data_IF_107874916747
#
_entry.id   IF_107874916747
#
_cell.length_a   1.000
_cell.length_b   1.000
_cell.length_c   1.000
_cell.angle_alpha   90.00
_cell.angle_beta   90.00
_cell.angle_gamma   90.00
#
_symmetry.space_group_name_H-M   'P 1'
#
loop_
_entity.id
_entity.type
_entity.pdbx_description
1 polymer ?
#
# COMPACT_ATOMS: atom_id res chain seq x y z
N UNK A 1 -39.31 5.84 52.21
CA UNK A 1 -38.57 6.67 51.12
C UNK A 1 -37.19 6.66 51.64
N UNK A 2 -36.67 5.15 50.51
CA UNK A 2 -34.90 5.62 50.28
C UNK A 2 -35.36 4.82 48.83
N UNK A 3 -34.88 5.34 47.88
CA UNK A 3 -34.66 5.54 46.65
C UNK A 3 -33.38 4.38 46.21
N UNK A 4 -34.01 2.96 45.44
CA UNK A 4 -33.07 2.00 44.82
C UNK A 4 -32.90 2.62 43.90
N UNK A 5 -31.73 3.24 44.20
CA UNK A 5 -30.98 3.81 42.36
C UNK A 5 -30.65 3.03 41.47
N UNK A 6 -31.03 3.80 40.36
CA UNK A 6 -31.46 2.97 39.66
C UNK A 6 -30.55 3.06 38.36
N UNK A 7 -29.58 2.31 38.69
CA UNK A 7 -28.22 1.26 38.10
C UNK A 7 -28.19 0.60 36.87
N UNK A 8 -29.17 0.24 36.31
CA UNK A 8 -29.19 -0.73 35.26
C UNK A 8 -29.68 -0.21 33.81
N UNK A 9 -29.87 1.18 33.62
CA UNK A 9 -30.47 1.84 32.37
C UNK A 9 -28.85 2.33 31.35
N UNK A 10 -28.26 2.07 31.77
CA UNK A 10 -26.84 2.51 30.84
C UNK A 10 -25.75 1.85 30.00
N UNK A 11 -26.03 0.74 30.40
CA UNK A 11 -25.00 0.00 29.23
C UNK A 11 -25.60 -1.03 28.21
N UNK A 12 -26.86 0.03 27.64
CA UNK A 12 -26.79 -0.40 25.93
C UNK A 12 -26.12 0.35 24.93
N UNK A 13 -24.77 -0.08 25.02
CA UNK A 13 -23.84 0.85 24.26
C UNK A 13 -22.93 -0.40 23.14
N UNK A 14 -22.63 -0.25 22.40
CA UNK A 14 -21.74 -0.44 21.35
C UNK A 14 -21.59 -1.85 21.71
N UNK A 15 -20.54 -2.25 22.71
CA UNK A 15 -20.03 -3.41 23.49
C UNK A 15 -21.48 -4.34 23.84
N UNK A 16 -22.73 -4.69 24.89
CA UNK A 16 -23.71 -4.95 24.57
C UNK A 16 -24.16 -5.45 23.21
N UNK A 17 -24.45 -4.89 22.51
CA UNK A 17 -25.17 -4.99 20.64
C UNK A 17 -23.79 -6.52 20.61
N UNK A 18 -22.47 -6.00 20.48
CA UNK A 18 -21.32 -6.80 20.05
C UNK A 18 -21.39 -8.63 21.01
N UNK A 19 -21.79 -8.45 22.09
CA UNK A 19 -21.61 -9.42 22.96
C UNK A 19 -22.84 -10.26 22.60
N UNK A 20 -24.09 -9.80 21.80
CA UNK A 20 -25.40 -10.13 21.74
C UNK A 20 -25.25 -11.12 20.58
N UNK A 21 -24.64 -10.63 19.63
CA UNK A 21 -24.82 -10.67 18.14
C UNK A 21 -23.30 -11.46 17.94
N UNK A 22 -21.91 -12.23 18.67
CA UNK A 22 -20.94 -12.14 18.77
C UNK A 22 -21.09 -14.04 18.12
N UNK A 23 -22.06 -15.11 19.06
CA UNK A 23 -21.79 -16.26 18.98
C UNK A 23 -22.87 -16.57 17.17
N UNK A 24 -23.55 -15.51 16.43
CA UNK A 24 -23.89 -15.41 15.26
C UNK A 24 -22.99 -15.26 14.78
N UNK A 25 -21.75 -14.05 14.86
CA UNK A 25 -20.66 -13.90 13.95
C UNK A 25 -19.63 -15.16 13.79
N UNK A 26 -19.75 -16.11 15.06
CA UNK A 26 -19.22 -17.06 15.19
C UNK A 26 -19.48 -18.44 14.01
N UNK A 27 -21.00 -18.12 14.50
CA UNK A 27 -21.56 -19.16 13.15
C UNK A 27 -21.23 -19.29 12.31
N UNK A 28 -21.95 -17.92 11.38
CA UNK A 28 -21.25 -17.12 9.81
C UNK A 28 -20.21 -17.32 9.40
N UNK A 29 -19.10 -17.47 10.79
CA UNK A 29 -17.94 -17.66 9.66
C UNK A 29 -17.60 -19.53 9.70
N UNK A 30 -18.19 -20.22 10.29
CA UNK A 30 -18.14 -21.60 9.96
C UNK A 30 -18.88 -22.22 9.20
N UNK A 31 -19.80 -21.32 8.90
CA UNK A 31 -20.88 -21.57 7.72
C UNK A 31 -20.09 -20.72 6.51
N UNK A 32 -18.77 -20.58 6.36
CA UNK A 32 -18.20 -19.33 5.48
C UNK A 32 -18.94 -18.41 4.96
N UNK A 33 -20.43 -17.85 5.23
CA UNK A 33 -21.08 -16.97 5.09
C UNK A 33 -20.55 -15.28 5.26
N UNK A 34 -19.54 -15.47 4.23
CA UNK A 34 -18.53 -13.87 4.33
C UNK A 34 -19.82 -12.45 4.29
N UNK A 35 -20.58 -13.19 3.65
CA UNK A 35 -21.73 -11.80 2.83
C UNK A 35 -22.83 -11.46 4.57
N UNK A 36 -23.31 -12.44 4.75
CA UNK A 36 -24.05 -12.42 6.63
C UNK A 36 -23.57 -11.80 7.20
N UNK A 37 -22.13 -12.38 6.96
CA UNK A 37 -21.00 -11.71 8.41
C UNK A 37 -20.61 -10.26 8.03
N UNK A 38 -20.67 -9.99 7.05
CA UNK A 38 -20.44 -8.25 7.17
C UNK A 38 -21.28 -7.47 6.97
N UNK A 39 -22.98 -8.40 6.42
CA UNK A 39 -23.91 -7.75 6.77
C UNK A 39 -24.13 -7.28 8.70
N UNK A 40 -24.04 -8.24 9.30
CA UNK A 40 -24.00 -7.86 10.39
C UNK A 40 -23.71 -7.31 11.19
N UNK A 41 -21.78 -7.54 11.33
CA UNK A 41 -20.69 -6.15 11.43
C UNK A 41 -21.65 -5.23 11.37
N UNK A 42 -21.66 -4.54 9.79
CA UNK A 42 -22.20 -3.31 9.81
C UNK A 42 -23.30 -3.12 10.58
N UNK A 43 -24.39 -3.99 10.75
CA UNK A 43 -25.28 -3.60 11.46
C UNK A 43 -25.15 -3.36 12.77
N UNK A 44 -23.98 -3.72 13.61
CA UNK A 44 -24.05 -4.07 15.31
C UNK A 44 -22.62 -3.05 15.39
N UNK A 45 -21.89 -2.70 14.36
CA UNK A 45 -20.92 -1.05 14.17
C UNK A 45 -20.76 -0.50 13.50
N UNK A 46 -21.94 0.13 12.97
CA UNK A 46 -22.37 1.28 11.81
C UNK A 46 -20.98 2.08 12.49
N UNK A 47 -20.29 2.67 13.55
CA UNK A 47 -19.50 3.94 13.85
C UNK A 47 -18.16 3.78 13.02
N UNK A 48 -17.84 2.53 12.96
CA UNK A 48 -16.20 1.81 12.46
C UNK A 48 -16.13 2.34 11.25
N UNK A 49 -17.06 2.53 10.08
CA UNK A 49 -17.12 3.01 9.18
C UNK A 49 -16.91 4.73 9.31
N UNK A 50 -17.20 5.15 9.71
CA UNK A 50 -17.23 6.74 10.55
C UNK A 50 -16.12 6.98 10.88
N UNK A 51 -15.76 6.32 11.56
CA UNK A 51 -14.46 6.54 12.26
C UNK A 51 -13.01 6.71 11.30
N UNK A 52 -12.81 5.43 10.22
CA UNK A 52 -12.03 5.24 9.46
C UNK A 52 -12.39 6.43 8.35
N UNK A 53 -13.48 6.74 7.45
CA UNK A 53 -13.77 8.39 6.93
C UNK A 53 -12.98 9.29 7.32
N UNK A 54 -13.36 9.43 8.89
CA UNK A 54 -12.80 10.72 9.70
C UNK A 54 -11.34 10.41 9.64
N UNK A 55 -10.68 9.21 9.71
CA UNK A 55 -8.91 9.23 10.13
C UNK A 55 -8.64 9.32 8.66
N UNK A 56 -9.10 8.96 7.84
CA UNK A 56 -8.44 9.02 6.24
C UNK A 56 -8.38 10.71 5.58
N UNK A 57 -9.67 11.05 6.03
CA UNK A 57 -10.03 12.66 5.53
C UNK A 57 -9.09 13.65 6.38
N UNK A 58 -8.59 13.05 7.63
CA UNK A 58 -7.49 14.03 8.75
C UNK A 58 -6.59 13.72 7.70
N UNK A 59 -6.36 12.80 7.30
CA UNK A 59 -4.85 12.05 6.71
C UNK A 59 -4.43 12.94 5.34
N UNK A 60 -5.07 12.81 4.41
CA UNK A 60 -5.40 13.21 3.54
C UNK A 60 -5.52 14.76 3.27
N UNK A 61 -6.16 15.54 4.73
CA UNK A 61 -5.97 16.87 5.10
C UNK A 61 -4.43 17.70 5.57
N UNK A 62 -3.99 16.40 6.22
CA UNK A 62 -2.40 17.32 6.90
C UNK A 62 -1.70 16.79 5.51
N UNK A 63 -1.73 16.02 4.45
CA UNK A 63 -0.72 15.78 3.52
C UNK A 63 -0.46 14.44 3.37
N UNK A 64 -0.54 13.27 4.51
CA UNK A 64 0.33 12.28 4.83
C UNK A 64 -0.65 10.82 3.72
N UNK A 65 -1.87 11.74 3.76
CA UNK A 65 -2.18 11.16 1.99
C UNK A 65 -3.09 11.68 1.11
N UNK A 66 -1.89 11.04 -0.10
CA UNK A 66 -2.64 11.82 -1.63
C UNK A 66 -4.09 11.77 -1.89
N UNK A 67 -4.53 12.96 -2.02
CA UNK A 67 -5.91 12.90 -2.12
C UNK A 67 -6.46 11.71 -3.18
N UNK A 68 -7.89 11.11 -2.68
CA UNK A 68 -8.24 10.40 -3.62
C UNK A 68 -7.59 8.91 -3.91
N UNK A 69 -6.58 8.67 -3.63
CA UNK A 69 -6.12 7.37 -3.91
C UNK A 69 -6.43 6.23 -3.42
N UNK A 70 -6.82 6.41 -1.79
CA UNK A 70 -7.77 5.35 -1.76
C UNK A 70 -9.16 5.89 -0.70
N UNK A 71 -9.91 4.88 -0.77
CA UNK A 71 -11.44 4.74 -0.49
C UNK A 71 -11.74 4.30 0.77
N UNK A 72 -12.43 4.92 1.43
CA UNK A 72 -13.37 4.46 2.99
C UNK A 72 -13.74 2.66 2.72
N UNK A 73 -14.37 2.35 1.68
CA UNK A 73 -14.96 1.46 1.16
C UNK A 73 -13.34 0.11 1.65
N UNK A 74 -12.50 0.52 0.60
CA UNK A 74 -10.96 -0.23 0.50
C UNK A 74 -10.76 -0.88 2.40
N UNK A 75 -10.56 0.31 3.15
CA UNK A 75 -10.40 -0.03 4.52
C UNK A 75 -11.47 -0.73 5.23
N UNK A 76 -12.99 -0.47 4.97
CA UNK A 76 -14.04 -1.20 5.73
C UNK A 76 -13.81 -2.56 4.70
N UNK A 77 -13.37 -3.09 3.83
CA UNK A 77 -13.69 -4.27 3.32
C UNK A 77 -12.59 -5.24 3.89
N UNK A 78 -10.93 -4.70 3.84
CA UNK A 78 -9.98 -5.19 4.76
C UNK A 78 -10.03 -5.23 5.87
N UNK A 79 -10.98 -4.57 6.91
CA UNK A 79 -11.14 -4.76 8.11
C UNK A 79 -12.12 -5.87 8.37
N UNK A 80 -13.17 -6.00 7.27
CA UNK A 80 -14.52 -6.87 7.65
C UNK A 80 -13.56 -8.42 7.50
N UNK A 81 -13.00 -8.38 6.28
CA UNK A 81 -11.75 -9.64 5.95
C UNK A 81 -10.90 -10.30 6.97
N UNK A 82 -10.32 -8.73 7.58
CA UNK A 82 -9.68 -9.43 8.80
C UNK A 82 -10.70 -9.55 9.85
N UNK A 83 -11.23 -9.22 10.13
CA UNK A 83 -12.92 -9.50 11.05
C UNK A 83 -12.62 -11.16 10.84
N UNK A 84 -13.43 -11.81 9.54
CA UNK A 84 -13.97 -12.88 9.05
C UNK A 84 -12.80 -13.97 9.28
N UNK A 85 -11.88 -13.73 8.97
CA UNK A 85 -10.61 -14.53 9.37
C UNK A 85 -10.02 -14.24 11.08
N UNK A 86 -10.01 -13.84 11.87
CA UNK A 86 -9.59 -13.81 13.10
C UNK A 86 -10.15 -13.58 14.04
N UNK A 87 -11.74 -13.28 13.75
CA UNK A 87 -12.93 -13.18 14.59
C UNK A 87 -13.06 -14.67 15.91
N UNK A 88 -12.61 -15.60 15.86
CA UNK A 88 -12.24 -16.78 16.95
C UNK A 88 -11.14 -16.30 17.57
N UNK A 89 -10.18 -15.25 17.58
CA UNK A 89 -9.29 -14.99 18.41
C UNK A 89 -9.79 -13.94 19.35
N UNK A 90 -10.91 -13.65 19.52
CA UNK A 90 -11.44 -12.33 20.16
C UNK A 90 -12.19 -13.37 21.40
N UNK A 91 -11.30 -13.38 22.89
CA UNK A 91 -11.83 -14.11 24.03
C UNK A 91 -12.83 -13.79 24.43
N UNK A 92 -13.64 -12.94 24.52
CA UNK A 92 -14.27 -11.92 25.21
C UNK A 92 -15.18 -11.04 24.21
N UNK A 93 -16.75 -11.31 24.13
CA UNK A 93 -17.34 -11.00 23.09
C UNK A 93 -17.30 -9.00 23.36
N UNK A 94 -17.22 -8.63 24.25
CA UNK A 94 -17.22 -7.28 24.83
C UNK A 94 -16.15 -6.59 23.84
N UNK A 95 -15.41 -7.20 23.80
CA UNK A 95 -13.90 -6.34 23.26
C UNK A 95 -14.20 -6.84 21.47
N UNK A 96 -14.84 -7.27 20.92
CA UNK A 96 -15.21 -7.05 19.77
C UNK A 96 -15.25 -5.58 19.13
N UNK A 97 -15.92 -4.53 20.11
CA UNK A 97 -16.05 -3.29 18.85
C UNK A 97 -14.64 -2.70 19.19
N UNK A 98 -13.68 -2.96 20.49
CA UNK A 98 -12.25 -2.48 20.82
C UNK A 98 -11.37 -3.03 19.62
N UNK A 99 -11.21 -4.42 19.38
CA UNK A 99 -10.88 -4.95 17.89
C UNK A 99 -10.86 -4.23 16.76
N UNK A 100 -12.78 -4.70 16.54
CA UNK A 100 -12.56 -3.99 15.39
C UNK A 100 -12.15 -2.27 15.08
N UNK A 101 -11.96 -1.28 16.17
CA UNK A 101 -11.64 -0.12 15.57
C UNK A 101 -10.16 -0.12 16.15
N UNK A 102 -9.58 -1.03 16.40
CA UNK A 102 -7.71 -1.34 16.83
C UNK A 102 -7.55 -1.60 15.48
N UNK A 103 -7.94 -2.68 14.78
CA UNK A 103 -7.64 -3.03 13.59
C UNK A 103 -8.09 -2.31 12.82
N UNK A 104 -8.73 -1.45 12.34
CA UNK A 104 -8.88 -0.08 11.76
C UNK A 104 -7.83 0.75 11.60
N UNK A 105 -7.31 0.88 13.12
CA UNK A 105 -6.44 2.12 13.55
C UNK A 105 -5.01 1.05 12.61
N UNK A 106 -4.84 0.50 12.96
CA UNK A 106 -3.94 -0.78 12.81
C UNK A 106 -4.00 -0.34 10.71
N UNK A 107 -4.50 -0.67 9.99
CA UNK A 107 -4.89 -0.98 8.68
C UNK A 107 -4.40 0.86 8.48
N UNK A 108 -4.66 1.76 8.91
CA UNK A 108 -4.70 3.05 8.49
C UNK A 108 -3.20 3.39 8.82
N UNK A 109 -3.02 3.38 10.14
CA UNK A 109 -1.57 3.57 10.18
C UNK A 109 -0.24 3.10 9.22
N UNK A 110 -0.46 1.53 8.92
CA UNK A 110 0.76 0.71 8.26
C UNK A 110 0.36 1.34 6.68
N UNK A 111 -0.56 2.43 6.15
CA UNK A 111 -0.76 3.34 5.06
C UNK A 111 -0.18 4.50 5.04
N UNK A 112 -0.23 4.81 6.27
CA UNK A 112 0.10 6.35 6.70
C UNK A 112 1.77 6.03 6.78
N UNK A 113 1.82 5.43 7.25
CA UNK A 113 3.56 5.73 7.54
C UNK A 113 4.24 5.02 5.86
N UNK A 114 3.35 4.13 5.51
CA UNK A 114 3.85 3.52 3.79
C UNK A 114 3.97 4.48 2.90
N UNK A 115 2.70 5.54 2.96
CA UNK A 115 3.00 7.07 2.33
C UNK A 115 3.90 7.83 3.16
N UNK A 116 4.32 8.36 4.06
CA UNK A 116 5.02 8.87 4.35
C UNK A 116 6.48 8.68 4.07
N UNK A 117 6.49 7.02 4.50
CA UNK A 117 8.52 6.34 3.94
C UNK A 117 8.37 7.00 2.34
N UNK A 118 7.59 6.42 1.61
CA UNK A 118 7.28 7.03 0.17
C UNK A 118 7.65 8.20 -0.47
N UNK A 119 6.65 9.15 0.43
CA UNK A 119 7.04 10.48 0.07
C UNK A 119 8.77 10.80 0.59
N UNK A 120 8.87 10.22 1.61
CA UNK A 120 10.37 10.99 1.93
C UNK A 120 11.57 10.11 1.09
N UNK A 121 10.89 9.09 0.66
CA UNK A 121 12.18 8.24 -0.21
C UNK A 121 12.00 9.16 -1.64
N UNK A 122 11.06 9.67 -2.15
CA UNK A 122 11.27 10.58 -3.20
C UNK A 122 12.05 11.70 -3.11
N UNK A 123 11.83 12.74 -1.91
CA UNK A 123 12.76 13.59 -1.92
C UNK A 123 14.23 13.21 -1.50
N UNK A 124 14.63 12.43 -0.81
CA UNK A 124 16.00 11.84 -0.59
C UNK A 124 16.92 10.73 -1.34
N UNK A 125 15.61 10.43 -2.85
CA UNK A 125 16.33 8.91 -2.99
C UNK A 125 18.21 9.09 -3.68
N UNK A 126 18.77 10.66 -4.00
CA UNK A 126 19.67 10.29 -4.31
C UNK A 126 21.00 10.28 -2.82
N UNK A 127 20.59 10.43 -2.11
CA UNK A 127 21.41 10.53 -0.71
C UNK A 127 21.48 9.03 -0.18
N UNK A 128 20.77 8.13 -0.26
CA UNK A 128 21.38 7.18 0.11
C UNK A 128 22.37 6.24 -0.31
N UNK A 129 22.90 5.86 0.60
CA UNK A 129 23.90 5.54 0.85
C UNK A 129 23.95 3.71 0.42
N UNK A 130 25.18 2.82 -0.15
CA UNK A 130 25.32 1.71 -0.82
C UNK A 130 24.19 0.58 0.66
N UNK A 131 24.19 0.75 1.74
CA UNK A 131 24.20 0.07 2.89
C UNK A 131 22.21 -0.19 2.31
N UNK A 132 21.89 1.53 2.77
CA UNK A 132 20.91 2.04 2.66
C UNK A 132 20.08 1.01 1.58
N UNK A 133 20.41 1.33 0.14
CA UNK A 133 20.14 0.10 -1.02
C UNK A 133 19.79 -1.17 -0.51
N UNK A 134 20.95 -2.11 -0.51
CA UNK A 134 21.42 -3.18 -0.09
C UNK A 134 19.71 -3.40 1.21
N UNK A 135 19.65 -2.64 1.94
CA UNK A 135 18.74 -2.93 2.99
C UNK A 135 17.53 -2.56 2.58
N UNK A 136 16.79 -1.56 1.34
CA UNK A 136 15.99 -1.72 0.75
C UNK A 136 15.33 -2.90 -0.22
N UNK A 137 16.60 -3.17 -0.67
CA UNK A 137 16.47 -4.30 -1.42
C UNK A 137 16.04 -5.75 -0.64
N UNK A 138 16.38 -5.80 0.64
CA UNK A 138 15.58 -6.99 1.32
C UNK A 138 15.00 -7.03 2.33
N UNK A 139 14.16 -5.62 2.03
CA UNK A 139 12.75 -5.46 3.04
C UNK A 139 11.84 -5.14 1.76
N UNK A 140 12.19 -5.09 0.47
CA UNK A 140 11.41 -5.43 -0.86
C UNK A 140 11.25 -6.98 -0.99
N UNK A 141 12.09 -7.55 -0.55
CA UNK A 141 11.33 -9.46 -0.62
C UNK A 141 11.49 -9.74 1.02
N UNK A 142 10.43 -8.95 1.25
CA UNK A 142 9.87 -9.78 2.85
C UNK A 142 9.64 -10.90 1.96
N UNK A 143 8.74 -12.18 2.55
CA UNK A 143 7.64 -13.04 2.00
C UNK A 143 6.74 -12.98 3.29
N UNK A 144 5.50 -13.66 2.83
CA UNK A 144 4.07 -13.90 3.20
C UNK A 144 4.47 -13.62 4.90
N UNK A 145 5.50 -14.71 5.11
CA UNK A 145 5.78 -14.84 6.80
C UNK A 145 6.71 -13.93 6.95
N UNK A 146 6.92 -13.33 6.96
CA UNK A 146 8.31 -12.07 6.91
C UNK A 146 9.17 -12.22 7.30
N UNK A 147 9.90 -13.42 6.49
CA UNK A 147 10.95 -13.70 6.34
C UNK A 147 11.53 -12.93 5.42
N UNK A 148 13.03 -12.41 5.63
CA UNK A 148 13.91 -11.57 5.07
C UNK A 148 14.59 -12.08 3.90
N UNK A 149 14.22 -12.07 2.71
CA UNK A 149 15.64 -12.93 1.87
C UNK A 149 15.59 -12.08 0.35
N UNK A 150 16.79 -11.98 -0.13
CA UNK A 150 16.97 -11.34 -0.93
C UNK A 150 15.85 -11.63 -2.60
N UNK A 151 16.13 -10.62 -3.18
CA UNK A 151 15.11 -10.54 -4.50
C UNK A 151 15.69 -11.85 -5.14
N UNK A 152 17.02 -12.22 -5.16
CA UNK A 152 17.57 -13.01 -6.20
C UNK A 152 17.36 -14.32 -6.01
N UNK A 153 16.74 -14.19 -4.79
CA UNK A 153 16.30 -16.13 -4.38
C UNK A 153 14.92 -15.94 -4.40
N UNK A 154 14.02 -15.23 -4.79
CA UNK A 154 12.28 -15.18 -4.96
C UNK A 154 12.55 -15.17 -6.18
N UNK A 155 12.87 -16.52 -6.76
CA UNK A 155 12.05 -17.24 -7.88
C UNK A 155 10.49 -17.05 -7.84
N UNK A 156 9.66 -16.56 -7.24
CA UNK A 156 8.49 -16.49 -7.14
C UNK A 156 7.39 -16.68 -8.28
N UNK A 157 6.40 -17.46 -8.87
CA UNK A 157 5.51 -17.64 -9.93
C UNK A 157 4.25 -16.82 -9.23
N UNK A 158 4.27 -16.04 -8.21
CA UNK A 158 2.72 -15.15 -8.07
C UNK A 158 3.16 -14.00 -8.22
N UNK A 159 3.90 -13.30 -8.42
CA UNK A 159 3.86 -11.86 -9.11
C UNK A 159 4.23 -12.28 -10.82
N UNK A 160 3.18 -11.20 -11.30
CA UNK A 160 3.00 -10.74 -12.28
C UNK A 160 4.57 -10.24 -13.03
N UNK A 161 5.09 -11.25 -13.79
CA UNK A 161 6.47 -10.75 -14.31
C UNK A 161 6.28 -9.47 -16.04
N UNK A 162 6.40 -8.26 -15.23
CA UNK A 162 6.72 -7.37 -15.65
C UNK A 162 8.21 -7.16 -16.25
N UNK A 163 8.41 -7.11 -17.33
CA UNK A 163 9.86 -6.82 -18.08
C UNK A 163 10.24 -5.28 -18.02
N UNK A 164 10.52 -4.55 -17.44
CA UNK A 164 10.92 -3.34 -17.06
C UNK A 164 12.65 -3.46 -17.89
N UNK A 165 12.88 -2.55 -18.92
CA UNK A 165 14.06 -2.35 -19.64
C UNK A 165 14.68 -0.72 -19.33
N UNK A 166 15.63 -0.68 -19.58
CA UNK A 166 16.43 0.25 -19.23
C UNK A 166 15.79 1.75 -20.39
N UNK A 167 15.66 1.11 -21.35
CA UNK A 167 15.21 2.20 -22.56
C UNK A 167 13.29 2.86 -21.97
N UNK A 168 12.62 1.85 -20.62
CA UNK A 168 11.37 2.34 -20.55
C UNK A 168 11.90 3.28 -19.27
N UNK A 169 13.00 3.76 -18.97
CA UNK A 169 13.46 5.20 -18.06
C UNK A 169 13.89 5.81 -18.68
N UNK A 170 14.81 6.10 -19.67
CA UNK A 170 15.61 6.59 -21.01
C UNK A 170 15.40 7.01 -21.85
N UNK A 171 14.17 7.51 -22.36
CA UNK A 171 13.63 7.87 -23.72
C UNK A 171 13.97 8.74 -24.58
N UNK A 172 14.83 9.76 -24.07
CA UNK A 172 15.03 10.77 -24.68
C UNK A 172 16.93 11.52 -24.49
N UNK A 173 17.86 10.61 -23.45
CA UNK A 173 19.21 10.89 -24.15
C UNK A 173 20.06 9.15 -23.90
N UNK A 174 19.93 9.06 -24.96
CA UNK A 174 20.78 7.68 -25.57
C UNK A 174 22.00 8.00 -25.69
N UNK A 175 22.71 9.25 -25.53
CA UNK A 175 23.84 9.82 -25.61
C UNK A 175 24.89 9.83 -24.35
N UNK A 176 24.48 9.68 -23.10
CA UNK A 176 25.39 9.59 -22.03
C UNK A 176 25.58 8.39 -21.72
N UNK A 177 27.28 8.26 -21.99
CA UNK A 177 28.04 6.74 -21.59
C UNK A 177 28.12 6.06 -20.76
N UNK A 178 27.19 6.76 -19.53
CA UNK A 178 27.42 5.99 -18.21
C UNK A 178 25.95 5.35 -18.47
N UNK A 179 24.90 5.74 -19.17
CA UNK A 179 23.52 4.80 -19.55
C UNK A 179 24.22 3.50 -20.18
N UNK A 180 25.01 3.81 -21.11
CA UNK A 180 25.55 2.69 -22.01
C UNK A 180 26.03 1.57 -21.18
N UNK A 181 26.73 1.66 -20.61
CA UNK A 181 27.53 1.65 -19.78
C UNK A 181 27.03 0.85 -18.18
N UNK A 182 25.93 1.39 -17.74
CA UNK A 182 25.25 0.56 -16.94
C UNK A 182 24.31 -0.70 -17.78
N UNK A 183 23.64 -0.64 -19.12
CA UNK A 183 23.10 -1.26 -19.64
C UNK A 183 24.24 -2.77 -20.05
N UNK A 184 25.23 -2.25 -19.74
CA UNK A 184 26.42 -3.56 -20.19
C UNK A 184 26.62 -4.20 -19.20
N UNK A 185 26.80 -3.43 -18.00
CA UNK A 185 27.26 -3.97 -16.45
C UNK A 185 26.18 -4.69 -15.69
N UNK A 186 24.78 -4.26 -16.03
CA UNK A 186 23.13 -4.56 -15.43
C UNK A 186 22.74 -5.41 -16.37
N UNK A 187 22.67 -6.98 -16.00
CA UNK A 187 21.67 -7.72 -16.52
C UNK A 187 19.95 -7.25 -16.52
N UNK A 188 19.79 -8.25 -17.42
CA UNK A 188 17.88 -7.79 -17.72
C UNK A 188 17.10 -7.98 -16.15
N UNK A 189 17.52 -8.92 -15.73
CA UNK A 189 16.76 -9.22 -14.42
C UNK A 189 17.28 -8.08 -13.21
N UNK A 190 18.35 -7.45 -13.21
CA UNK A 190 19.06 -6.83 -11.79
C UNK A 190 18.14 -5.23 -12.24
N UNK A 191 18.32 -5.00 -13.52
CA UNK A 191 17.53 -3.86 -13.83
C UNK A 191 15.70 -3.70 -13.66
N UNK A 192 15.10 -4.67 -14.33
CA UNK A 192 14.07 -5.12 -13.49
C UNK A 192 13.67 -5.19 -12.39
N UNK A 193 14.30 -5.64 -11.75
CA UNK A 193 14.53 -5.57 -10.30
C UNK A 193 14.97 -4.33 -9.45
N UNK A 194 15.84 -3.64 -10.28
CA UNK A 194 16.05 -2.32 -9.03
C UNK A 194 14.42 -1.40 -9.69
N UNK A 195 14.49 -1.35 -11.11
CA UNK A 195 12.87 -0.58 -11.23
C UNK A 195 11.75 -0.67 -10.40
N UNK A 196 11.65 -1.99 -10.33
CA UNK A 196 10.36 -2.86 -9.28
C UNK A 196 10.57 -2.62 -8.05
N UNK A 197 11.42 -2.71 -7.61
CA UNK A 197 11.85 -1.78 -5.89
C UNK A 197 11.47 -0.42 -6.10
N UNK A 198 11.70 0.07 -6.78
CA UNK A 198 11.67 1.37 -7.04
C UNK A 198 10.21 1.97 -7.13
N UNK A 199 9.44 1.49 -8.00
CA UNK A 199 8.34 1.97 -8.60
C UNK A 199 7.36 1.59 -7.02
N UNK A 200 7.63 0.43 -6.29
CA UNK A 200 6.78 -0.01 -5.23
C UNK A 200 7.04 1.02 -4.22
N UNK A 201 8.18 1.53 -4.00
CA UNK A 201 8.37 2.95 -3.54
C UNK A 201 7.06 4.20 -3.33
N UNK A 202 6.52 4.33 -4.94
CA UNK A 202 5.83 5.45 -4.99
C UNK A 202 4.46 5.18 -5.22
N UNK A 203 4.11 6.79 -5.23
CA UNK A 203 2.80 6.35 -4.74
C UNK A 203 1.64 5.78 -6.17
N UNK A 204 0.41 5.24 -5.47
CA UNK A 204 -0.16 3.83 -6.67
C UNK A 204 -0.52 5.11 -7.58
N UNK A 205 -0.81 6.07 -8.27
CA UNK A 205 -1.54 6.53 -9.40
C UNK A 205 -0.04 6.65 -9.93
N UNK A 206 1.52 6.72 -9.59
CA UNK A 206 2.72 7.18 -10.82
C UNK A 206 3.02 5.55 -10.85
N UNK A 207 3.21 4.41 -10.01
CA UNK A 207 3.27 3.58 -10.32
C UNK A 207 2.52 2.34 -11.63
N UNK A 208 1.09 2.56 -11.03
CA UNK A 208 -0.20 2.69 -12.10
C UNK A 208 0.12 3.24 -13.68
N UNK A 209 0.17 4.11 -13.93
CA UNK A 209 0.42 4.97 -14.59
C UNK A 209 1.44 4.35 -15.46
N UNK A 210 3.05 4.39 -15.17
CA UNK A 210 3.61 3.63 -15.72
C UNK A 210 4.02 2.09 -16.11
N UNK A 211 3.40 1.73 -15.20
CA UNK A 211 2.88 0.10 -15.55
C UNK A 211 2.23 0.07 -16.76
N UNK A 212 0.82 1.26 -17.15
CA UNK A 212 -0.09 1.01 -18.36
C UNK A 212 0.60 1.41 -19.12
N UNK A 213 1.48 2.09 -19.06
CA UNK A 213 2.51 3.03 -20.15
C UNK A 213 3.62 1.83 -21.26
N UNK A 214 4.25 0.96 -19.80
CA UNK A 214 5.72 0.24 -20.02
C UNK A 214 4.81 -0.94 -20.14
N UNK A 215 4.03 -1.25 -19.08
CA UNK A 215 4.03 -3.52 -19.69
C UNK A 215 3.08 -3.12 -20.45
N UNK A 216 1.64 -2.58 -19.95
CA UNK A 216 0.63 -2.43 -20.88
C UNK A 216 0.58 -1.29 -22.79
N UNK A 217 1.39 -0.64 -22.96
CA UNK A 217 1.68 0.19 -24.35
C UNK A 217 0.61 0.76 -24.15
N UNK A 218 0.08 0.57 -23.28
CA UNK A 218 -0.98 2.38 -24.11
C UNK A 218 -0.66 3.34 -23.63
N UNK A 219 -1.48 4.17 -24.43
CA UNK A 219 -0.86 5.78 -25.11
C UNK A 219 -1.88 6.32 -23.90
N UNK A 220 -0.98 7.49 -23.60
CA UNK A 220 -0.75 8.74 -23.09
C UNK A 220 -2.95 9.04 -22.76
N UNK A 221 -3.56 8.73 -24.35
CA UNK A 221 -4.83 9.47 -23.96
C UNK A 221 -5.42 8.17 -23.26
N UNK A 222 -5.35 6.86 -23.66
CA UNK A 222 -5.89 5.70 -23.48
C UNK A 222 -5.69 5.49 -21.57
N UNK A 223 -4.59 5.90 -21.28
CA UNK A 223 -4.06 6.13 -20.08
C UNK A 223 -5.08 7.08 -19.07
N UNK A 224 -5.45 8.16 -20.16
CA UNK A 224 -6.40 9.45 -18.72
C UNK A 224 -7.54 8.90 -19.05
N UNK A 225 -8.08 8.12 -20.34
CA UNK A 225 -9.50 7.43 -20.38
C UNK A 225 -9.62 6.72 -18.87
N UNK A 226 -8.70 5.43 -19.12
CA UNK A 226 -8.88 4.13 -17.84
C UNK A 226 -8.53 4.87 -16.39
N UNK A 227 -7.98 5.89 -16.16
CA UNK A 227 -8.00 6.50 -14.78
C UNK A 227 -8.58 7.58 -14.47
N UNK A 228 -9.21 8.15 -15.15
CA UNK A 228 -10.35 9.21 -15.62
C UNK A 228 -9.50 10.90 -14.75
N UNK A 229 -8.40 10.92 -15.34
CA UNK A 229 -7.88 12.01 -14.97
C UNK A 229 -7.44 12.81 -16.44
N UNK A 230 -6.95 13.91 -16.35
CA UNK A 230 -6.01 14.95 -17.81
C UNK A 230 -5.45 14.41 -18.67
N UNK A 231 -4.65 14.79 -19.40
CA UNK A 231 -3.80 13.81 -20.60
C UNK A 231 -2.78 14.80 -20.12
N UNK A 232 -2.82 16.01 -19.92
CA UNK A 232 -1.35 16.68 -19.16
C UNK A 232 -1.20 15.61 -17.70
N UNK A 233 -2.20 15.75 -16.74
CA UNK A 233 -1.52 15.17 -15.28
C UNK A 233 -1.17 13.36 -15.52
N UNK A 234 -1.52 12.50 -16.75
CA UNK A 234 -0.47 11.85 -16.89
C UNK A 234 0.63 11.69 -17.71
N UNK A 235 0.83 12.81 -18.37
CA UNK A 235 2.18 13.31 -18.49
C UNK A 235 3.04 13.28 -17.89
N UNK A 236 2.70 14.84 -16.73
CA UNK A 236 2.87 14.83 -15.37
C UNK A 236 3.88 13.42 -14.47
N UNK A 237 2.77 12.87 -14.16
CA UNK A 237 3.17 11.87 -13.86
C UNK A 237 4.66 10.73 -14.17
N UNK A 238 4.27 10.53 -15.62
CA UNK A 238 5.11 9.68 -16.29
C UNK A 238 6.31 10.73 -16.12
N UNK A 239 7.03 11.46 -16.55
CA UNK A 239 7.76 12.21 -16.62
C UNK A 239 8.13 12.40 -14.87
N UNK A 240 7.70 12.51 -13.83
CA UNK A 240 7.99 12.67 -12.62
C UNK A 240 8.83 10.79 -11.98
N UNK A 241 7.68 10.55 -12.60
CA UNK A 241 8.25 8.76 -12.33
C UNK A 241 9.53 8.46 -13.36
N UNK A 242 9.97 8.84 -14.90
CA UNK A 242 10.90 8.52 -15.10
C UNK A 242 11.80 9.30 -14.50
N UNK A 243 11.92 10.66 -13.78
CA UNK A 243 13.06 11.52 -13.11
C UNK A 243 14.07 10.62 -11.92
N UNK A 244 12.54 10.07 -11.09
CA UNK A 244 12.80 9.47 -10.02
C UNK A 244 13.71 8.54 -10.25
N UNK A 245 13.19 7.16 -11.27
CA UNK A 245 14.04 5.91 -11.98
C UNK A 245 15.49 6.57 -11.79
N UNK A 246 16.04 7.56 -12.99
CA UNK A 246 17.07 7.89 -13.62
C UNK A 246 17.92 8.28 -11.94
N UNK A 247 16.90 9.07 -10.85
CA UNK A 247 17.83 9.52 -9.95
C UNK A 247 18.17 8.21 -9.33
N UNK A 248 17.41 7.17 -9.12
CA UNK A 248 17.60 6.11 -8.40
C UNK A 248 19.21 5.51 -8.99
N UNK A 249 18.73 5.08 -10.16
CA UNK A 249 20.11 4.54 -10.54
C UNK A 249 21.08 5.50 -10.47
N UNK A 250 21.21 6.58 -10.61
CA UNK A 250 22.35 7.71 -10.31
C UNK A 250 23.03 7.24 -9.23
N UNK A 251 22.11 7.34 -7.84
CA UNK A 251 21.84 7.53 -6.42
C UNK A 251 22.90 6.00 -6.12
N UNK A 252 22.11 4.81 -6.49
CA UNK A 252 22.76 3.50 -6.52
C UNK A 252 23.88 2.84 -7.36
N UNK A 253 24.23 3.71 -8.44
CA UNK A 253 25.31 3.16 -9.34
C UNK A 253 26.12 4.53 -10.25
N UNK A 254 26.22 5.08 -9.12
CA UNK A 254 27.09 6.55 -8.89
C UNK A 254 27.99 6.34 -9.93
N UNK A 255 28.33 7.41 -10.89
CA UNK A 255 29.47 7.79 -12.24
C UNK A 255 30.83 7.33 -11.06
N UNK A 256 31.57 6.05 -11.30
CA UNK A 256 32.72 6.26 -10.90
C UNK A 256 33.79 7.21 -11.61
N UNK A 257 34.09 8.24 -10.70
CA UNK A 257 34.93 9.28 -10.80
C UNK A 257 36.40 8.51 -11.78
N UNK A 258 36.40 8.52 -13.18
CA UNK A 258 37.94 7.82 -13.77
C UNK A 258 38.57 9.32 -13.14
N UNK A 259 38.97 9.30 -11.88
CA UNK A 259 40.51 9.72 -11.34
C UNK A 259 41.42 9.08 -11.82
N UNK A 260 42.08 9.67 -13.08
CA UNK A 260 43.70 9.33 -14.07
C UNK A 260 44.50 9.28 -13.01
#
# INVERSE_FOLDING_TARGET
MENIDDTQGAQRGLHGLAALYFKELIRLKEDEDREAFNKLVQTILPDVEGYIANRLSTSVRNGYIPKGKYKVEEFVNALYLQAFERISEIEDERDLPFWLFQKADELLQETIVEEEYNTRFLDDIEKFSNTEWIQMQEDYSVDREGERTLLEEFNDPSYPKYDYQLADVFIEDPEDEWIEKLNEELGGDQMHKHIDMVLHRFPAPMKSIYDLAVNQRFSVQEISKIKGISVEEVESYLVRTRKHLLTSFKGRYPQKNVQS
#
